data_IF_292941839596
#
_entry.id   IF_292941839596
#
_cell.length_a   1.000
_cell.length_b   1.000
_cell.length_c   1.000
_cell.angle_alpha   90.00
_cell.angle_beta   90.00
_cell.angle_gamma   90.00
#
_symmetry.space_group_name_H-M   'P 1'
#
loop_
_entity.id
_entity.type
_entity.pdbx_description
1 polymer ?
#
# COMPACT_ATOMS: atom_id res chain seq x y z
N UNK A 1 -18.71 -10.98 9.14
CA UNK A 1 -17.71 -10.54 10.08
C UNK A 1 -16.56 -9.38 9.97
N UNK A 2 -16.39 -9.55 8.76
CA UNK A 2 -15.37 -8.14 8.68
C UNK A 2 -16.42 -6.62 9.02
N UNK A 3 -17.12 -6.37 8.78
CA UNK A 3 -18.03 -5.61 8.92
C UNK A 3 -18.83 -5.32 10.71
N UNK A 4 -18.76 -6.44 11.23
CA UNK A 4 -18.84 -6.69 12.63
C UNK A 4 -17.47 -5.91 13.56
N UNK A 5 -16.53 -6.35 13.50
CA UNK A 5 -14.96 -6.17 14.12
C UNK A 5 -14.26 -4.79 13.45
N UNK A 6 -14.72 -4.21 12.15
CA UNK A 6 -14.40 -3.02 11.49
C UNK A 6 -15.19 -1.69 11.16
N UNK A 7 -16.24 -1.71 11.16
CA UNK A 7 -17.39 -1.18 11.08
C UNK A 7 -17.45 -0.95 9.70
N UNK A 8 -17.95 0.84 9.12
CA UNK A 8 -17.77 0.68 7.69
C UNK A 8 -16.61 1.20 7.31
N UNK A 9 -15.61 0.91 7.83
CA UNK A 9 -14.00 1.16 7.46
C UNK A 9 -13.51 -0.08 7.23
N UNK A 10 -13.77 -1.20 7.75
CA UNK A 10 -13.80 -2.70 7.09
C UNK A 10 -14.15 -2.93 5.53
N UNK A 11 -15.37 -2.05 5.53
CA UNK A 11 -15.90 -2.25 4.20
C UNK A 11 -15.26 -1.87 3.39
N UNK A 12 -14.93 -0.20 3.76
CA UNK A 12 -14.36 0.62 2.81
C UNK A 12 -12.99 0.09 2.20
N UNK A 13 -12.02 -0.20 2.97
CA UNK A 13 -10.24 -0.19 3.01
C UNK A 13 -10.27 -1.55 3.21
N UNK A 14 -10.60 -2.60 3.39
CA UNK A 14 -10.39 -4.05 3.36
C UNK A 14 -11.09 -4.60 2.43
N UNK A 15 -12.36 -4.73 2.44
CA UNK A 15 -13.26 -5.54 1.33
C UNK A 15 -12.99 -4.77 0.01
N UNK A 16 -12.94 -3.05 -0.06
CA UNK A 16 -13.13 -2.47 -1.47
C UNK A 16 -11.13 -2.51 -1.82
N UNK A 17 -10.87 -2.48 -3.12
CA UNK A 17 -9.65 -2.31 -3.77
C UNK A 17 -9.75 -1.29 -4.72
N UNK A 18 -8.41 -0.35 -4.99
CA UNK A 18 -8.48 0.50 -6.24
C UNK A 18 -7.20 -0.23 -7.26
N UNK A 19 -7.62 -0.22 -8.42
CA UNK A 19 -6.31 -0.12 -9.28
C UNK A 19 -5.85 0.77 -9.64
N UNK A 20 -4.95 1.51 -8.91
CA UNK A 20 -4.60 2.88 -8.68
C UNK A 20 -3.12 2.89 -10.11
N UNK A 21 -2.83 3.27 -11.05
CA UNK A 21 -1.90 3.95 -11.98
C UNK A 21 -1.37 5.46 -11.64
N UNK A 22 -0.07 5.57 -10.79
CA UNK A 22 0.20 7.04 -10.51
C UNK A 22 1.15 7.60 -11.60
N UNK A 23 0.34 7.88 -12.73
CA UNK A 23 0.65 8.53 -14.05
C UNK A 23 1.28 10.03 -13.79
N UNK A 24 0.48 10.69 -13.25
CA UNK A 24 1.29 12.07 -12.63
C UNK A 24 2.93 11.86 -11.96
N UNK A 25 2.95 10.89 -11.21
CA UNK A 25 4.28 11.12 -10.50
C UNK A 25 5.53 10.18 -11.80
N UNK A 26 5.30 9.39 -12.58
CA UNK A 26 5.53 8.84 -13.41
C UNK A 26 6.14 9.78 -14.46
N UNK A 27 5.06 10.80 -15.33
CA UNK A 27 5.22 11.92 -16.03
C UNK A 27 6.14 12.84 -15.70
N UNK A 28 6.39 12.75 -14.22
CA UNK A 28 7.64 13.82 -13.28
C UNK A 28 9.11 13.21 -13.46
N UNK A 29 9.09 11.81 -13.68
CA UNK A 29 9.95 10.81 -13.45
C UNK A 29 10.52 10.80 -11.77
N UNK A 30 9.54 10.93 -11.15
CA UNK A 30 9.60 10.33 -9.36
C UNK A 30 10.25 9.59 -9.65
N UNK A 31 11.32 9.14 -8.73
CA UNK A 31 12.25 8.09 -8.23
C UNK A 31 11.27 7.21 -6.88
N UNK A 32 11.08 6.25 -7.43
CA UNK A 32 10.10 5.50 -6.04
C UNK A 32 11.63 4.70 -5.56
N UNK A 33 11.25 4.94 -3.73
CA UNK A 33 12.33 4.42 -3.21
C UNK A 33 12.16 2.82 -2.90
N UNK A 34 10.46 2.37 -3.32
CA UNK A 34 10.44 0.90 -3.51
C UNK A 34 8.82 1.05 -4.38
N UNK A 35 9.58 0.45 -5.65
CA UNK A 35 8.60 0.69 -7.06
C UNK A 35 7.58 -0.36 -6.61
N UNK A 36 7.37 -1.75 -5.61
CA UNK A 36 6.74 -2.51 -5.95
C UNK A 36 6.56 -2.99 -4.59
N UNK A 37 5.41 -3.77 -3.86
CA UNK A 37 5.42 -3.77 -2.73
C UNK A 37 6.09 -5.31 -2.10
N UNK A 38 6.90 -5.88 -2.76
CA UNK A 38 7.89 -7.12 -2.26
C UNK A 38 9.30 -6.26 -2.07
N UNK A 39 9.61 -5.42 -2.43
CA UNK A 39 10.83 -4.29 -1.68
C UNK A 39 10.09 -3.39 -0.95
N UNK A 40 9.63 -3.11 -0.63
CA UNK A 40 9.03 -2.42 0.25
C UNK A 40 8.73 -3.45 1.34
N UNK A 41 8.17 -4.49 1.67
CA UNK A 41 7.77 -5.38 2.70
C UNK A 41 9.24 -6.11 3.25
N UNK A 42 10.49 -6.52 1.99
CA UNK A 42 11.39 -6.76 2.24
C UNK A 42 12.07 -6.26 3.05
N UNK A 43 11.78 -4.77 2.69
CA UNK A 43 12.75 -3.66 3.80
C UNK A 43 12.51 -3.43 4.75
N UNK A 44 10.90 -3.55 5.41
CA UNK A 44 10.34 -3.57 6.61
C UNK A 44 10.66 -4.73 7.21
N UNK A 45 10.76 -5.84 6.68
CA UNK A 45 11.09 -6.83 7.36
C UNK A 45 12.64 -7.34 7.97
N UNK A 46 13.25 -7.19 6.59
CA UNK A 46 14.72 -6.69 7.06
C UNK A 46 15.19 -5.67 7.91
N UNK A 47 14.71 -4.54 7.85
CA UNK A 47 15.23 -3.27 9.29
C UNK A 47 14.35 -3.87 10.80
N UNK A 48 15.65 -4.29 11.08
CA UNK A 48 15.47 -4.71 12.83
C UNK A 48 15.58 -2.95 13.04
N UNK A 49 14.70 -2.79 13.62
CA UNK A 49 14.86 -1.42 13.95
C UNK A 49 15.59 -0.87 15.03
N UNK A 50 16.59 -0.45 14.42
CA UNK A 50 17.77 -0.07 15.11
C UNK A 50 17.59 1.42 15.43
#
# INVERSE_FOLDING_TARGET
MVKALFGEMGEALLLKGQNIYPKKLVEQDFIFQFPNIETAVKNLLNNDFR
#
